data_IF_796046285451
#
_entry.id   IF_796046285451
#
_cell.length_a   1.000
_cell.length_b   1.000
_cell.length_c   1.000
_cell.angle_alpha   90.00
_cell.angle_beta   90.00
_cell.angle_gamma   90.00
#
_symmetry.space_group_name_H-M   'P 1'
#
loop_
_entity.id
_entity.type
_entity.pdbx_description
1 polymer ?
#
# COMPACT_ATOMS: atom_id res chain seq x y z
N UNK A 1 -35.49 -81.90 -41.93
CA UNK A 1 -36.11 -80.88 -42.39
C UNK A 1 -36.53 -79.76 -42.52
N UNK A 2 -36.03 -78.56 -43.04
CA UNK A 2 -36.01 -77.32 -43.22
C UNK A 2 -35.27 -76.45 -42.06
N UNK A 3 -34.53 -76.32 -43.04
CA UNK A 3 -33.56 -74.62 -43.26
C UNK A 3 -33.96 -73.70 -42.70
N UNK A 4 -32.58 -73.41 -42.00
CA UNK A 4 -32.14 -72.48 -41.00
C UNK A 4 -32.01 -71.08 -42.29
N UNK A 5 -32.69 -69.91 -41.99
CA UNK A 5 -31.96 -68.48 -42.75
C UNK A 5 -31.35 -67.85 -41.03
N UNK A 6 -30.11 -67.84 -41.67
CA UNK A 6 -29.25 -66.60 -40.67
C UNK A 6 -29.42 -65.47 -41.55
N UNK A 7 -30.09 -64.19 -40.86
CA UNK A 7 -30.09 -63.10 -40.89
C UNK A 7 -28.41 -62.30 -40.05
N UNK A 8 -27.92 -61.91 -40.80
CA UNK A 8 -26.35 -61.40 -40.02
C UNK A 8 -27.16 -59.66 -39.88
N UNK A 9 -27.16 -59.30 -38.83
CA UNK A 9 -26.81 -58.02 -37.70
C UNK A 9 -25.72 -57.53 -37.76
N UNK A 10 -25.94 -56.33 -38.63
CA UNK A 10 -24.17 -55.92 -38.42
C UNK A 10 -24.85 -54.73 -37.64
N UNK A 11 -24.49 -54.89 -35.92
CA UNK A 11 -24.57 -53.89 -35.19
C UNK A 11 -22.99 -53.18 -35.03
N UNK A 12 -22.63 -52.11 -35.81
CA UNK A 12 -22.14 -51.36 -35.68
C UNK A 12 -22.12 -50.44 -34.59
N UNK A 13 -20.78 -50.69 -33.67
CA UNK A 13 -21.17 -49.84 -32.37
C UNK A 13 -19.77 -48.54 -32.66
N UNK A 14 -20.91 -47.42 -32.69
CA UNK A 14 -19.94 -45.98 -32.67
C UNK A 14 -19.28 -46.14 -30.95
N UNK A 15 -18.36 -46.02 -30.87
CA UNK A 15 -17.93 -45.50 -29.42
C UNK A 15 -17.38 -44.09 -29.65
N UNK A 16 -18.07 -43.37 -29.59
CA UNK A 16 -18.03 -42.52 -28.95
C UNK A 16 -17.00 -42.05 -27.49
N UNK A 17 -15.44 -41.34 -28.00
CA UNK A 17 -14.62 -41.44 -27.30
C UNK A 17 -15.18 -39.44 -26.59
N UNK A 18 -15.68 -39.71 -25.32
CA UNK A 18 -15.57 -38.14 -25.02
C UNK A 18 -14.27 -38.08 -24.31
N UNK A 19 -13.32 -37.27 -24.99
CA UNK A 19 -11.92 -36.63 -24.43
C UNK A 19 -12.72 -35.70 -23.34
N UNK A 20 -12.73 -36.40 -22.14
CA UNK A 20 -13.05 -35.34 -20.69
C UNK A 20 -11.24 -34.42 -20.95
N UNK A 21 -11.74 -33.27 -20.90
CA UNK A 21 -10.71 -32.56 -20.70
C UNK A 21 -10.48 -32.57 -18.66
N UNK A 22 -9.88 -33.10 -18.44
CA UNK A 22 -9.65 -32.70 -17.02
C UNK A 22 -8.72 -31.32 -17.15
N UNK A 23 -9.81 -30.39 -16.45
CA UNK A 23 -9.27 -29.35 -15.91
C UNK A 23 -8.94 -29.04 -14.62
N UNK A 24 -7.53 -29.71 -14.33
CA UNK A 24 -6.62 -30.17 -13.38
C UNK A 24 -6.43 -28.42 -13.02
N UNK A 25 -7.35 -27.99 -11.33
CA UNK A 25 -7.22 -26.74 -10.65
C UNK A 25 -5.44 -26.72 -10.85
N UNK A 26 -4.86 -25.46 -11.63
CA UNK A 26 -3.62 -24.89 -11.47
C UNK A 26 -4.10 -24.38 -9.48
N UNK A 27 -3.72 -25.16 -8.77
CA UNK A 27 -3.06 -24.58 -7.30
C UNK A 27 -1.78 -24.05 -7.65
N UNK A 28 -2.42 -22.46 -7.70
CA UNK A 28 -0.63 -22.00 -7.39
C UNK A 28 -0.35 -21.88 -5.96
N UNK A 29 0.81 -22.60 -5.99
CA UNK A 29 1.57 -22.78 -4.58
C UNK A 29 2.31 -21.90 -4.39
N UNK A 30 1.80 -20.99 -3.92
CA UNK A 30 2.13 -19.30 -3.23
C UNK A 30 3.20 -20.01 -2.92
N UNK A 31 3.97 -19.93 -3.15
CA UNK A 31 5.98 -20.56 -2.73
C UNK A 31 5.92 -19.09 -2.13
N UNK A 32 6.58 -19.21 -0.91
CA UNK A 32 6.71 -17.89 -0.14
C UNK A 32 7.80 -17.48 -0.92
N UNK A 33 7.90 -16.59 -1.44
CA UNK A 33 9.48 -16.63 -2.14
C UNK A 33 10.09 -15.26 -1.22
N UNK A 34 10.39 -15.67 -0.73
CA UNK A 34 11.65 -14.86 0.90
C UNK A 34 11.88 -13.20 -0.31
N UNK A 35 11.37 -12.44 -0.26
CA UNK A 35 11.99 -11.55 -1.48
C UNK A 35 12.80 -10.61 -0.70
N UNK A 36 13.78 -10.55 -1.65
CA UNK A 36 15.26 -10.04 -0.77
C UNK A 36 15.39 -8.25 -1.21
N UNK A 37 13.87 -8.22 -1.43
CA UNK A 37 13.39 -6.41 -1.23
C UNK A 37 14.41 -5.38 -0.12
N UNK A 38 14.30 -4.70 0.17
CA UNK A 38 14.90 -4.11 1.35
C UNK A 38 14.57 -2.29 1.44
N UNK A 39 13.86 -1.98 2.65
CA UNK A 39 13.29 -0.33 2.29
C UNK A 39 14.26 0.63 3.78
N UNK A 40 15.06 1.34 3.08
CA UNK A 40 15.51 1.83 3.74
C UNK A 40 15.61 3.58 3.74
N UNK A 41 14.87 4.22 4.77
CA UNK A 41 14.61 5.55 4.86
C UNK A 41 15.93 6.17 5.63
N UNK A 42 15.93 7.35 5.07
CA UNK A 42 16.66 8.80 5.35
C UNK A 42 16.60 8.89 6.53
N UNK A 43 15.55 8.89 7.34
CA UNK A 43 14.97 9.61 8.31
C UNK A 43 13.72 9.02 8.47
N UNK A 44 13.26 8.30 9.97
CA UNK A 44 11.57 7.35 10.80
C UNK A 44 11.12 8.54 11.67
N UNK A 45 11.27 9.56 11.32
CA UNK A 45 10.75 10.65 12.32
C UNK A 45 10.97 11.82 12.08
N UNK A 46 9.90 13.00 12.25
CA UNK A 46 10.16 14.43 11.83
C UNK A 46 9.26 15.44 12.79
N UNK A 47 9.84 16.39 13.39
CA UNK A 47 9.23 17.26 14.03
C UNK A 47 8.94 18.46 13.11
N UNK A 48 7.39 18.83 13.32
CA UNK A 48 7.35 20.32 13.01
C UNK A 48 7.43 21.07 13.65
N UNK A 49 8.13 21.11 14.97
CA UNK A 49 7.90 22.54 15.51
C UNK A 49 6.76 23.06 16.12
N UNK A 50 6.32 24.35 15.98
CA UNK A 50 4.93 25.22 16.09
C UNK A 50 4.25 25.03 15.01
N UNK A 51 3.24 24.17 14.41
CA UNK A 51 2.08 24.26 13.64
C UNK A 51 0.79 25.78 13.80
N UNK A 52 1.00 26.81 12.87
CA UNK A 52 -0.83 27.61 13.12
C UNK A 52 -1.64 26.69 12.82
N UNK A 53 -2.68 26.51 13.50
CA UNK A 53 -3.76 26.00 13.84
C UNK A 53 -4.58 26.15 11.81
N UNK A 54 -5.26 25.40 11.96
CA UNK A 54 -6.18 25.30 10.52
C UNK A 54 -4.83 24.98 9.31
N UNK A 55 -3.21 24.87 9.57
CA UNK A 55 -2.14 24.57 8.44
C UNK A 55 -2.58 23.11 8.39
N UNK A 56 -2.12 22.57 7.22
CA UNK A 56 -1.50 21.16 6.61
C UNK A 56 0.01 21.34 6.87
N UNK A 57 0.25 20.54 7.49
CA UNK A 57 2.31 20.36 7.67
C UNK A 57 2.16 19.26 6.83
N UNK A 58 3.08 18.84 5.98
CA UNK A 58 3.66 18.01 5.21
C UNK A 58 4.97 18.08 5.10
N UNK A 59 5.21 16.59 5.20
CA UNK A 59 6.81 15.73 5.16
C UNK A 59 6.80 14.93 4.40
N UNK A 60 8.13 15.26 3.36
CA UNK A 60 8.51 14.05 2.61
C UNK A 60 9.97 13.12 3.43
N UNK A 61 9.23 11.56 3.35
CA UNK A 61 10.03 10.65 4.36
C UNK A 61 10.97 10.05 2.99
N UNK A 62 11.74 10.26 2.37
CA UNK A 62 12.73 9.31 1.92
C UNK A 62 13.11 8.22 2.19
N UNK A 63 12.87 7.53 1.01
CA UNK A 63 13.53 5.53 1.17
C UNK A 63 14.26 5.43 0.36
N UNK A 64 14.77 4.24 0.30
CA UNK A 64 15.80 3.80 -1.04
C UNK A 64 15.18 2.39 -0.91
N UNK A 65 15.22 1.69 -1.53
CA UNK A 65 15.25 0.12 -1.90
C UNK A 65 16.57 -0.34 -2.02
N UNK A 66 17.26 -0.73 -1.08
CA UNK A 66 18.34 -1.34 -0.47
C UNK A 66 18.98 -2.57 -0.64
N UNK A 67 18.03 -3.56 -1.49
CA UNK A 67 17.57 -4.78 -1.67
C UNK A 67 17.86 -5.23 -2.73
N UNK A 68 18.22 -6.53 -3.67
CA UNK A 68 18.47 -7.33 -4.52
C UNK A 68 17.01 -6.95 -6.01
N UNK A 69 15.95 -7.34 -5.04
CA UNK A 69 14.58 -7.17 -5.21
C UNK A 69 13.46 -6.24 -5.80
N UNK A 70 12.73 -5.73 -6.55
CA UNK A 70 11.77 -4.69 -6.72
C UNK A 70 10.99 -4.81 -5.42
N UNK A 71 11.10 -3.51 -4.65
CA UNK A 71 10.61 -3.16 -3.68
C UNK A 71 8.96 -2.60 -3.73
N UNK A 72 7.84 -3.35 -3.01
CA UNK A 72 6.59 -3.16 -3.22
C UNK A 72 5.88 -2.47 -1.95
N UNK A 73 5.45 -1.67 -2.04
CA UNK A 73 4.57 -1.35 -0.52
C UNK A 73 3.40 -1.93 -1.03
N UNK A 74 3.15 -2.22 -0.09
CA UNK A 74 1.80 -2.74 0.13
C UNK A 74 0.41 -2.34 0.44
N UNK A 75 0.62 -1.44 2.16
CA UNK A 75 -0.15 -0.38 2.73
C UNK A 75 0.70 0.82 3.16
N UNK A 76 0.07 1.51 3.40
CA UNK A 76 0.86 2.90 4.05
C UNK A 76 -0.47 3.32 5.01
N UNK A 77 -0.14 3.26 6.00
CA UNK A 77 -1.76 3.94 6.83
C UNK A 77 -1.19 5.08 8.60
N UNK A 78 -2.10 6.14 8.52
CA UNK A 78 -1.90 6.71 9.65
C UNK A 78 -2.68 5.91 11.04
N UNK A 79 -1.64 6.31 12.08
CA UNK A 79 -2.85 5.93 13.30
C UNK A 79 -4.03 6.81 13.47
N UNK A 80 -4.18 8.07 13.35
CA UNK A 80 -5.50 8.66 13.09
C UNK A 80 -6.26 9.10 11.45
N UNK A 81 -7.10 9.82 11.59
CA UNK A 81 -7.77 9.91 10.22
C UNK A 81 -7.14 11.91 10.14
N UNK A 82 -6.23 12.52 11.10
CA UNK A 82 -5.92 13.24 11.12
C UNK A 82 -4.29 13.38 10.44
N UNK A 83 -4.17 12.43 9.95
CA UNK A 83 -2.48 12.58 9.20
C UNK A 83 -2.90 11.53 8.35
N UNK A 84 -2.47 11.82 6.37
CA UNK A 84 -3.32 11.25 5.01
C UNK A 84 -1.63 10.82 4.55
N UNK A 85 -1.32 9.47 4.51
CA UNK A 85 -0.10 9.42 3.94
C UNK A 85 -0.37 9.21 2.31
N UNK A 86 0.53 9.93 1.34
CA UNK A 86 0.54 9.83 0.00
C UNK A 86 1.91 9.01 -0.41
N UNK A 87 1.59 7.90 -0.88
CA UNK A 87 3.18 6.75 -1.44
C UNK A 87 2.69 6.19 -2.39
N UNK A 88 3.92 6.28 -3.75
CA UNK A 88 3.68 5.79 -5.23
C UNK A 88 3.21 3.94 -4.93
N UNK A 89 2.70 3.63 -6.06
CA UNK A 89 1.99 2.45 -6.35
C UNK A 89 2.71 1.31 -7.13
N UNK A 90 3.67 1.97 -7.60
CA UNK A 90 4.46 1.35 -8.41
C UNK A 90 5.58 0.07 -7.83
N UNK A 91 6.23 -0.40 -8.46
CA UNK A 91 7.57 -1.02 -7.98
C UNK A 91 8.72 -0.30 -7.61
N UNK A 92 9.15 -0.13 -7.03
CA UNK A 92 10.78 0.78 -6.75
C UNK A 92 11.78 -0.21 -7.20
N UNK A 93 12.64 -0.28 -7.64
CA UNK A 93 13.43 -1.04 -8.28
C UNK A 93 14.55 -1.17 -7.19
N UNK A 94 15.95 -2.12 -7.58
CA UNK A 94 16.86 -1.98 -6.57
C UNK A 94 17.76 -0.76 -6.46
N UNK A 95 17.94 -0.24 -5.88
CA UNK A 95 18.90 1.04 -5.41
C UNK A 95 18.24 2.24 -6.24
N UNK A 96 16.90 2.51 -6.57
CA UNK A 96 15.96 3.60 -6.81
C UNK A 96 15.33 3.87 -5.52
N UNK A 97 15.10 5.32 -5.32
CA UNK A 97 14.35 5.95 -4.00
C UNK A 97 13.23 6.42 -4.38
N UNK A 98 12.45 6.43 -3.41
CA UNK A 98 10.88 7.10 -3.53
C UNK A 98 10.47 8.00 -2.32
N UNK A 99 9.46 8.29 -2.25
CA UNK A 99 9.20 9.04 -1.29
C UNK A 99 7.79 8.82 -0.61
N UNK A 100 7.71 9.19 0.50
CA UNK A 100 5.94 9.16 1.49
C UNK A 100 5.78 10.57 2.00
N UNK A 101 4.72 10.73 1.41
CA UNK A 101 4.78 12.50 1.83
C UNK A 101 3.62 11.83 3.28
N UNK A 102 4.00 13.10 4.31
CA UNK A 102 2.85 12.24 5.24
C UNK A 102 2.23 14.07 5.17
N UNK A 103 0.74 14.10 5.44
CA UNK A 103 0.16 15.39 5.50
C UNK A 103 -1.11 14.93 6.80
N UNK A 104 -0.29 15.88 7.56
CA UNK A 104 -1.05 16.53 9.21
C UNK A 104 -2.03 17.92 9.11
N UNK A 105 -3.23 17.68 9.31
CA UNK A 105 -4.21 18.41 9.41
C UNK A 105 -4.46 19.05 10.79
N UNK A 106 -4.44 20.19 10.94
CA UNK A 106 -4.11 20.94 12.52
C UNK A 106 -5.50 21.27 12.81
N UNK A 107 -6.16 21.68 12.03
CA UNK A 107 -7.55 22.51 12.21
C UNK A 107 -8.22 21.78 13.69
N UNK A 108 -8.70 22.52 14.32
CA UNK A 108 -9.39 22.04 15.48
C UNK A 108 -9.05 21.11 16.59
N UNK A 109 -7.34 20.97 16.46
CA UNK A 109 -6.15 19.91 16.71
C UNK A 109 -5.03 21.28 17.77
N UNK A 110 -5.60 21.93 18.79
CA UNK A 110 -4.39 22.57 19.46
C UNK A 110 -4.10 22.18 20.15
N UNK A 111 -2.57 21.89 20.78
CA UNK A 111 -1.75 21.74 21.41
C UNK A 111 -0.98 20.10 20.46
N UNK A 112 0.12 19.72 21.94
CA UNK A 112 1.05 18.95 21.08
C UNK A 112 0.11 17.55 20.45
N UNK A 113 1.30 17.22 19.25
CA UNK A 113 0.86 15.96 18.76
C UNK A 113 1.85 14.61 18.74
N UNK A 114 1.43 13.61 18.58
CA UNK A 114 2.17 12.67 17.75
C UNK A 114 1.99 11.84 17.14
N UNK A 115 2.23 11.51 16.01
CA UNK A 115 1.68 10.57 15.15
C UNK A 115 2.22 9.73 14.70
N UNK A 116 1.68 8.14 14.09
CA UNK A 116 2.64 6.90 13.70
C UNK A 116 1.72 6.98 12.00
N UNK A 117 2.48 6.66 11.38
CA UNK A 117 2.80 6.27 9.94
C UNK A 117 2.63 4.62 9.76
N UNK A 118 2.18 3.38 9.27
CA UNK A 118 2.42 2.26 9.42
C UNK A 118 3.14 1.86 7.94
N UNK A 119 4.23 1.60 7.31
CA UNK A 119 4.52 1.05 5.94
C UNK A 119 4.87 -0.06 5.93
N UNK A 120 3.68 -0.92 5.31
CA UNK A 120 4.22 -2.03 5.04
C UNK A 120 4.00 -2.84 3.49
N UNK A 121 5.27 -4.14 3.17
CA UNK A 121 5.83 -3.90 2.19
C UNK A 121 6.41 -5.16 2.01
N UNK A 122 7.36 -5.58 0.87
CA UNK A 122 7.61 -6.82 0.53
C UNK A 122 9.59 -6.61 1.37
N UNK A 123 9.68 -5.24 2.03
CA UNK A 123 10.80 -4.93 1.85
C UNK A 123 11.16 -4.77 3.70
N UNK A 124 10.09 -5.14 4.35
CA UNK A 124 9.44 -5.30 5.79
C UNK A 124 8.85 -4.13 6.29
N UNK A 125 8.32 -3.88 7.03
CA UNK A 125 7.37 -3.05 8.18
C UNK A 125 8.36 -2.08 8.91
N UNK A 126 8.19 -0.84 8.14
CA UNK A 126 8.43 0.54 9.09
C UNK A 126 7.33 1.05 9.79
N UNK A 127 7.71 1.50 10.77
CA UNK A 127 7.03 2.92 11.58
C UNK A 127 7.49 4.24 11.41
N UNK A 128 7.04 5.11 10.70
CA UNK A 128 7.76 6.64 10.75
C UNK A 128 6.73 7.37 11.70
N UNK A 129 7.10 8.39 12.19
CA UNK A 129 6.99 9.26 13.25
C UNK A 129 7.10 10.53 12.62
N UNK A 130 6.01 11.54 13.15
CA UNK A 130 5.69 12.95 13.13
C UNK A 130 4.48 13.61 14.32
N UNK A 131 5.72 14.23 14.70
CA UNK A 131 5.25 15.34 16.11
C UNK A 131 5.00 16.91 15.54
N UNK A 132 4.88 17.68 16.78
CA UNK A 132 4.56 19.17 16.53
C UNK A 132 4.17 19.21 18.15
N UNK A 133 3.60 20.90 17.59
CA UNK A 133 2.73 21.19 18.47
C UNK A 133 1.50 22.68 17.75
N UNK A 134 0.35 21.96 17.92
CA UNK A 134 -0.20 22.96 17.14
C UNK A 134 -0.70 24.13 18.04
N UNK A 135 -0.81 25.73 17.82
CA UNK A 135 -0.40 26.93 18.13
C UNK A 135 -1.49 27.58 17.81
N UNK A 136 -2.56 28.83 18.08
CA UNK A 136 -3.36 29.62 17.81
C UNK A 136 -2.59 30.39 16.94
N UNK A 137 -3.02 31.10 15.75
CA UNK A 137 -2.36 32.19 15.06
C UNK A 137 -2.11 33.54 16.19
N UNK A 138 -0.88 33.83 16.58
CA UNK A 138 -0.64 35.42 16.95
C UNK A 138 -1.72 36.14 17.05
N UNK A 139 -2.58 36.93 17.70
CA UNK A 139 -3.85 38.00 17.30
C UNK A 139 -2.82 39.04 16.75
N UNK A 140 -3.56 39.37 15.53
CA UNK A 140 -2.55 40.56 14.84
C UNK A 140 -2.82 41.61 15.70
N UNK A 141 -1.48 42.87 16.07
CA UNK A 141 -2.23 43.44 16.91
C UNK A 141 -2.70 44.34 16.13
N UNK A 142 -3.81 44.91 17.11
CA UNK A 142 -5.17 46.36 16.17
C UNK A 142 -3.96 47.15 16.05
N UNK A 143 -3.87 47.90 14.93
CA UNK A 143 -3.55 49.12 15.25
C UNK A 143 -3.92 50.64 15.48
N UNK A 144 -3.77 50.83 16.53
CA UNK A 144 -3.65 52.00 16.96
C UNK A 144 -5.10 52.91 15.86
N UNK A 145 -6.29 52.77 16.83
CA UNK A 145 -7.57 53.89 15.83
C UNK A 145 -6.87 55.35 16.28
N UNK A 146 -6.53 56.05 15.23
CA UNK A 146 -6.79 57.25 15.57
C UNK A 146 -7.75 57.59 15.54
N UNK A 147 -8.29 58.05 16.29
CA UNK A 147 -9.37 59.04 16.55
C UNK A 147 -9.07 60.81 16.63
N UNK A 148 -9.23 61.53 15.44
CA UNK A 148 -8.84 62.74 14.78
C UNK A 148 -10.10 63.54 15.17
#
# INVERSE_FOLDING_TARGET
MKKIVFLLAFLATCSIVSAQVEIKPSTTEQTDIKSNAAIKFETTSHSFGNVIEGQIATYDFKFTNTGTDPLRLSNVSASCGCTTPKWPREEIAPGQSATITAEYNSNGRPGTFNKNIFVKGNGGDVTLTISGNVVKEPEKPMSPIIIK
#
